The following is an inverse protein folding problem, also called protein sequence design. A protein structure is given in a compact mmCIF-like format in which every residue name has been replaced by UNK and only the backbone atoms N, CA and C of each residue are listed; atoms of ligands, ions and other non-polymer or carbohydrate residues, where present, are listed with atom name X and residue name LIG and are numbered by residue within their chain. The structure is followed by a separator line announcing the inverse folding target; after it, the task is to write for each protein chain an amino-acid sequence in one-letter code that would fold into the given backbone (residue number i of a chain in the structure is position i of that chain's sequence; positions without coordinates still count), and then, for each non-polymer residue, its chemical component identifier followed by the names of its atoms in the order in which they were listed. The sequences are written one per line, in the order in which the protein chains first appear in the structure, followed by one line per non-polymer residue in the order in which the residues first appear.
data_IF_948654748800
#
_entry.id   IF_948654748800
#
_cell.length_a   1.000
_cell.length_b   1.000
_cell.length_c   1.000
_cell.angle_alpha   90.00
_cell.angle_beta   90.00
_cell.angle_gamma   90.00
#
_symmetry.space_group_name_H-M   'P 1'
#
loop_
_entity.id
_entity.type
_entity.pdbx_description
1 polymer ?
#
# COMPACT_ATOMS: atom_id res chain seq x y z
N UNK A 1 2.07 -1.77 -3.84
CA UNK A 1 1.75 -2.85 -4.56
C UNK A 1 2.92 -3.91 -4.21
N UNK A 2 3.01 -4.31 -3.18
CA UNK A 2 3.75 -6.17 -3.08
C UNK A 2 2.63 -7.18 -3.04
N UNK A 3 3.00 -8.09 -3.61
CA UNK A 3 2.53 -9.16 -3.33
C UNK A 3 1.57 -9.81 -2.32
N UNK A 4 2.33 -9.21 -0.96
CA UNK A 4 2.05 -8.99 0.28
C UNK A 4 1.26 -8.08 1.31
N UNK A 5 0.66 -7.73 2.00
CA UNK A 5 1.19 -6.55 2.86
C UNK A 5 2.14 -6.55 3.53
N UNK A 6 2.32 -5.21 4.12
CA UNK A 6 3.98 -5.13 4.89
C UNK A 6 4.93 -5.36 3.71
N UNK A 7 5.06 -5.57 2.42
CA UNK A 7 5.97 -6.11 1.91
C UNK A 7 7.61 -5.43 1.88
N UNK A 8 8.68 -5.74 1.57
CA UNK A 8 9.72 -5.24 1.65
C UNK A 8 10.23 -3.88 2.08
N UNK A 9 9.33 -2.92 0.77
CA UNK A 9 9.38 -1.89 0.91
C UNK A 9 8.07 -0.98 1.36
N UNK A 10 7.61 -1.38 2.30
CA UNK A 10 6.61 -0.97 3.28
C UNK A 10 6.10 0.47 3.27
N UNK A 11 4.47 1.02 2.39
CA UNK A 11 4.55 2.46 2.62
C UNK A 11 4.72 3.54 1.25
N UNK A 12 5.90 2.84 0.41
CA UNK A 12 7.07 3.15 -0.69
C UNK A 12 6.48 2.50 -1.80
N UNK A 13 5.63 3.30 -3.28
CA UNK A 13 5.63 2.69 -4.28
C UNK A 13 7.27 2.35 -5.20
N UNK A 14 6.58 1.33 -6.21
CA UNK A 14 7.75 1.36 -6.80
C UNK A 14 7.76 2.15 -7.99
N UNK A 15 8.60 2.01 -8.67
CA UNK A 15 8.87 2.48 -10.15
C UNK A 15 7.61 2.36 -10.86
N UNK A 16 7.46 1.02 -10.95
CA UNK A 16 6.63 0.93 -11.72
C UNK A 16 4.94 0.93 -11.70
N UNK A 17 4.76 1.01 -10.16
CA UNK A 17 3.92 1.61 -9.56
C UNK A 17 3.55 2.90 -9.77
N UNK A 18 4.50 4.30 -9.78
CA UNK A 18 4.71 5.08 -9.95
C UNK A 18 4.33 5.46 -11.69
N UNK A 19 4.52 4.78 -12.72
CA UNK A 19 4.67 4.67 -14.32
C UNK A 19 3.17 4.18 -14.01
N UNK A 20 2.57 3.37 -13.84
CA UNK A 20 1.77 2.72 -14.07
C UNK A 20 0.04 4.11 -13.70
N UNK A 21 0.85 4.41 -12.55
CA UNK A 21 -0.11 5.59 -11.66
C UNK A 21 -0.20 6.50 -13.13
N UNK A 22 1.14 7.25 -13.15
CA UNK A 22 1.15 8.32 -14.14
C UNK A 22 0.72 8.25 -15.34
N UNK A 23 0.79 6.80 -16.19
CA UNK A 23 -0.05 6.49 -17.37
C UNK A 23 -1.40 6.44 -17.24
N UNK A 24 -1.74 6.28 -16.27
CA UNK A 24 -3.58 6.13 -16.02
C UNK A 24 -3.96 7.62 -15.25
N UNK A 25 -3.40 8.58 -14.63
CA UNK A 25 -3.80 9.87 -14.66
C UNK A 25 -3.25 10.75 -16.07
N UNK A 26 -2.68 10.13 -16.58
CA UNK A 26 -1.74 11.13 -17.86
C UNK A 26 -2.87 11.31 -18.99
N UNK A 27 -3.96 10.37 -18.69
CA UNK A 27 -5.29 10.21 -19.66
C UNK A 27 -6.25 10.49 -19.38
N UNK A 28 -7.02 11.14 -18.16
CA UNK A 28 -7.67 11.77 -17.27
C UNK A 28 -8.32 12.88 -17.77
N UNK A 29 -9.86 13.68 -17.73
CA UNK A 29 -9.83 14.76 -17.80
C UNK A 29 -9.55 15.91 -17.27
N UNK A 30 -9.18 16.54 -17.32
CA UNK A 30 -9.45 17.69 -15.79
C UNK A 30 -10.20 17.70 -14.97
N UNK A 31 -11.32 17.53 -15.54
CA UNK A 31 -12.56 17.26 -15.02
C UNK A 31 -12.60 16.20 -13.83
N UNK A 32 -11.89 15.08 -13.97
CA UNK A 32 -11.40 14.18 -12.97
C UNK A 32 -10.82 14.60 -11.99
N UNK A 33 -10.41 15.35 -11.83
CA UNK A 33 -9.35 16.54 -10.51
C UNK A 33 -10.39 17.73 -10.30
N UNK A 34 -11.06 17.84 -10.63
CA UNK A 34 -11.50 18.95 -10.15
C UNK A 34 -12.10 18.53 -8.38
N UNK A 35 -12.66 19.29 -7.65
CA UNK A 35 -12.51 19.10 -6.32
C UNK A 35 -14.32 18.91 -6.33
N UNK A 36 -14.99 17.80 -5.96
CA UNK A 36 -16.51 18.09 -6.15
C UNK A 36 -17.06 18.74 -5.07
N UNK A 37 -16.26 18.82 -3.87
CA UNK A 37 -16.97 19.05 -2.66
C UNK A 37 -15.52 19.93 -2.11
N UNK A 38 -15.94 21.23 -1.76
CA UNK A 38 -14.89 22.15 -0.76
C UNK A 38 -15.14 22.10 0.85
N UNK A 39 -15.99 21.22 0.88
CA UNK A 39 -16.09 21.09 2.15
C UNK A 39 -15.22 20.02 3.15
N UNK A 40 -14.29 21.43 4.15
CA UNK A 40 -13.20 21.37 4.73
C UNK A 40 -13.69 20.44 6.00
N UNK A 41 -12.86 18.95 6.04
CA UNK A 41 -13.22 18.62 6.83
C UNK A 41 -11.82 18.57 8.21
N UNK A 42 -12.08 19.21 8.85
CA UNK A 42 -11.44 19.64 10.22
C UNK A 42 -10.47 18.42 10.59
N UNK A 43 -9.57 17.74 10.33
CA UNK A 43 -8.36 17.38 10.20
C UNK A 43 -7.10 17.94 11.10
N UNK A 44 -7.12 17.74 12.33
CA UNK A 44 -5.97 18.01 13.37
C UNK A 44 -4.83 18.44 12.37
N UNK A 45 -4.13 19.06 12.13
CA UNK A 45 -2.86 19.52 11.30
C UNK A 45 -2.25 18.12 11.26
N UNK A 46 -1.90 17.38 10.27
CA UNK A 46 -0.82 16.37 10.50
C UNK A 46 0.77 16.56 10.67
N UNK A 47 1.61 16.16 11.26
CA UNK A 47 2.38 17.04 11.76
C UNK A 47 3.44 17.00 10.37
N UNK A 48 4.21 17.39 10.32
CA UNK A 48 5.33 17.51 9.44
C UNK A 48 6.11 16.15 10.52
N UNK A 49 6.04 15.26 9.35
CA UNK A 49 6.97 14.14 10.19
C UNK A 49 8.82 14.46 9.83
N UNK A 50 8.99 14.23 11.32
CA UNK A 50 9.97 14.45 12.13
C UNK A 50 10.29 15.72 12.91
N UNK A 51 8.96 16.17 13.05
CA UNK A 51 9.13 17.46 13.67
C UNK A 51 8.82 17.49 15.19
N UNK A 52 7.27 16.52 15.28
CA UNK A 52 6.36 16.78 16.70
C UNK A 52 5.52 15.85 15.81
N UNK A 53 5.80 14.51 16.28
CA UNK A 53 5.29 12.75 16.58
C UNK A 53 3.97 13.09 17.70
N UNK A 54 3.54 13.50 18.24
CA UNK A 54 2.32 13.97 19.07
C UNK A 54 0.80 14.42 18.66
N UNK A 55 0.92 14.88 17.45
CA UNK A 55 -0.23 15.03 16.72
C UNK A 55 -1.04 13.66 15.79
N UNK A 56 0.30 12.18 15.64
CA UNK A 56 -0.42 11.28 15.24
C UNK A 56 -1.03 10.55 16.11
N UNK A 57 -2.23 10.07 15.55
CA UNK A 57 -3.02 9.34 16.46
C UNK A 57 -2.96 8.51 17.33
N UNK A 58 -1.44 7.33 16.46
CA UNK A 58 -1.39 6.20 16.85
C UNK A 58 -0.29 6.61 18.36
N UNK A 59 -0.24 7.52 18.41
CA UNK A 59 0.90 7.81 19.87
C UNK A 59 -0.48 7.24 20.55
N UNK A 60 -1.31 8.06 21.03
CA UNK A 60 -2.24 7.90 22.18
C UNK A 60 -2.89 6.52 21.95
N UNK A 61 -2.44 5.90 20.88
CA UNK A 61 -3.61 4.53 21.00
C UNK A 61 -3.07 3.50 21.84
N UNK A 62 -4.09 3.13 23.09
CA UNK A 62 -3.69 1.77 23.72
C UNK A 62 -3.54 0.50 22.89
N UNK A 63 -2.44 0.19 22.87
CA UNK A 63 -1.97 -1.20 21.84
C UNK A 63 -2.85 -2.01 22.26
N UNK A 64 -3.63 -2.28 23.49
CA UNK A 64 -4.70 -3.35 24.09
C UNK A 64 -5.69 -3.20 23.22
N UNK A 65 -6.75 -1.61 23.28
CA UNK A 65 -7.41 -1.39 22.61
C UNK A 65 -7.25 -1.55 20.74
N UNK A 66 -6.04 -1.51 20.28
CA UNK A 66 -5.90 -1.20 19.13
C UNK A 66 -6.02 -3.00 18.58
N UNK A 67 -5.09 -3.74 19.35
CA UNK A 67 -5.83 -5.20 19.37
C UNK A 67 -6.70 -5.82 18.86
N UNK A 68 -7.69 -5.73 19.96
CA UNK A 68 -9.03 -5.54 20.57
C UNK A 68 -9.85 -5.10 18.92
N UNK A 69 -9.55 -3.91 18.28
CA UNK A 69 -10.04 -3.58 16.82
C UNK A 69 -9.66 -4.44 15.45
N UNK A 70 -8.17 -5.15 15.95
CA UNK A 70 -8.30 -5.61 14.64
C UNK A 70 -8.30 -7.07 15.07
N UNK A 71 -8.73 -7.43 16.15
CA UNK A 71 -9.09 -9.01 16.49
C UNK A 71 -10.81 -9.37 16.74
N UNK A 72 -11.37 -8.38 16.35
CA UNK A 72 -13.08 -8.45 17.15
C UNK A 72 -13.60 -9.82 17.17
N UNK A 73 -12.95 -11.23 16.44
CA UNK A 73 -13.76 -12.61 16.74
C UNK A 73 -12.94 -13.33 18.19
N UNK A 74 -11.91 -12.75 18.71
CA UNK A 74 -11.29 -12.86 19.68
C UNK A 74 -11.99 -12.30 20.78
N UNK A 75 -11.98 -12.67 22.51
CA UNK A 75 -12.07 -12.29 23.64
C UNK A 75 -10.75 -12.65 24.37
N UNK A 76 -10.73 -10.96 24.69
CA UNK A 76 -10.19 -10.80 25.76
C UNK A 76 -8.69 -10.40 25.17
N UNK A 77 -8.70 -10.05 24.08
CA UNK A 77 -7.28 -9.77 23.40
C UNK A 77 -6.43 -8.76 24.12
N UNK A 78 -5.18 -8.71 24.00
CA UNK A 78 -4.46 -8.00 24.95
C UNK A 78 -3.30 -7.60 23.79
N UNK A 79 -3.04 -6.45 24.24
CA UNK A 79 -1.71 -5.63 22.64
C UNK A 79 -0.45 -6.25 23.78
N UNK A 80 0.72 -6.63 23.58
CA UNK A 80 1.93 -6.91 23.97
C UNK A 80 2.85 -6.37 22.92
N UNK A 81 4.13 -5.54 23.95
CA UNK A 81 5.64 -5.34 22.96
C UNK A 81 6.02 -6.73 23.03
N UNK A 82 6.89 -6.59 22.06
CA UNK A 82 8.19 -8.07 21.94
C UNK A 82 9.29 -7.35 21.89
N UNK A 83 10.45 -7.65 22.59
CA UNK A 83 11.99 -6.75 21.82
C UNK A 83 12.28 -7.23 20.57
N UNK A 84 12.21 -8.11 19.68
CA UNK A 84 12.51 -8.90 18.86
C UNK A 84 11.43 -8.04 17.07
N UNK A 85 10.35 -7.49 17.83
CA UNK A 85 9.61 -7.57 16.90
C UNK A 85 9.31 -5.11 16.72
N UNK A 86 9.50 -5.40 18.09
CA UNK A 86 9.16 -3.52 18.47
C UNK A 86 10.18 -2.92 17.36
N UNK A 87 11.39 -3.00 17.29
CA UNK A 87 12.29 -2.35 16.46
C UNK A 87 11.50 -1.85 14.77
N UNK A 88 10.70 -3.38 14.32
CA UNK A 88 10.55 -2.91 13.19
C UNK A 88 8.51 -3.08 12.94
N UNK A 89 8.22 -1.43 14.18
CA UNK A 89 7.00 -1.57 14.53
C UNK A 89 5.98 -2.70 14.75
N UNK A 90 6.45 -3.95 15.10
CA UNK A 90 5.05 -5.17 15.07
C UNK A 90 5.02 -5.30 16.81
N UNK A 91 4.02 -5.55 17.03
CA UNK A 91 3.33 -6.11 18.35
C UNK A 91 2.59 -7.23 18.40
N UNK A 92 2.38 -7.77 19.17
CA UNK A 92 1.83 -8.88 19.72
C UNK A 92 0.39 -8.26 19.73
N UNK A 93 -0.30 -8.93 19.74
CA UNK A 93 -1.73 -9.22 19.76
C UNK A 93 -2.29 -10.89 20.35
N UNK A 94 -2.61 -10.91 21.58
CA UNK A 94 -2.72 -12.43 22.41
C UNK A 94 -4.19 -12.28 22.94
N UNK A 95 -5.21 -13.23 22.33
CA UNK A 95 -6.11 -13.60 23.10
C UNK A 95 -6.14 -13.88 24.05
N UNK A 96 -6.59 -14.34 24.97
CA UNK A 96 -7.21 -14.94 26.29
C UNK A 96 -6.98 -16.22 26.47
N UNK A 97 -8.13 -16.98 25.40
CA UNK A 97 -7.93 -18.34 25.15
C UNK A 97 -7.76 -18.97 24.49
N UNK A 98 -6.70 -18.67 23.61
CA UNK A 98 -5.84 -18.54 22.25
C UNK A 98 -4.39 -19.25 22.59
N UNK A 99 -3.73 -20.34 21.80
CA UNK A 99 -2.47 -20.36 22.20
C UNK A 99 -1.61 -19.97 21.36
N UNK A 100 -1.80 -19.08 20.90
CA UNK A 100 -1.12 -18.09 20.03
C UNK A 100 -1.35 -16.64 19.89
N UNK A 101 -0.21 -15.99 20.09
CA UNK A 101 -0.42 -14.29 19.89
C UNK A 101 -0.43 -14.70 18.18
N UNK A 102 -0.82 -13.26 17.83
CA UNK A 102 -0.75 -12.79 16.06
C UNK A 102 0.19 -11.66 16.34
N UNK A 103 1.23 -11.41 15.11
CA UNK A 103 2.35 -10.74 14.88
C UNK A 103 1.50 -9.39 14.21
N UNK A 104 1.22 -8.37 14.71
CA UNK A 104 0.53 -7.27 14.10
C UNK A 104 1.17 -6.10 13.79
N UNK A 105 1.51 -5.17 12.58
CA UNK A 105 1.84 -4.16 12.60
C UNK A 105 1.09 -2.83 13.33
N UNK A 106 2.39 -2.11 14.22
CA UNK A 106 1.76 -0.90 15.16
C UNK A 106 1.60 0.28 13.50
N UNK A 107 0.52 0.98 14.06
CA UNK A 107 0.09 2.09 13.48
C UNK A 107 0.77 3.19 13.77
N UNK A 108 1.17 4.03 12.55
CA UNK A 108 2.18 5.41 12.19
C UNK A 108 2.11 6.31 13.55
N UNK A 109 2.93 6.75 14.64
CA UNK A 109 2.77 7.33 15.71
C UNK A 109 2.99 6.32 16.93
N UNK A 110 2.29 5.16 17.00
CA UNK A 110 2.56 4.20 18.16
C UNK A 110 3.52 3.96 18.77
N UNK A 111 4.20 4.12 20.09
CA UNK A 111 4.89 3.43 21.06
C UNK A 111 5.93 2.84 20.52
N UNK A 112 6.88 2.59 20.55
CA UNK A 112 7.78 1.88 20.06
C UNK A 112 9.23 1.58 21.15
N UNK A 113 8.84 2.43 22.44
CA UNK A 113 10.31 2.27 23.66
C UNK A 113 10.53 3.43 23.69
N UNK A 114 11.01 3.85 24.44
CA UNK A 114 11.32 5.42 24.96
C UNK A 114 10.35 6.38 24.36
N UNK A 115 11.48 7.38 23.88
CA UNK A 115 10.64 8.67 23.15
C UNK A 115 10.03 8.09 21.81
N UNK A 116 10.24 6.82 21.27
CA UNK A 116 10.31 6.19 19.88
C UNK A 116 9.03 6.04 19.41
N UNK A 117 8.51 6.45 18.68
CA UNK A 117 7.48 6.11 17.87
C UNK A 117 7.46 5.38 16.47
N UNK A 118 6.33 4.74 15.83
CA UNK A 118 6.92 3.93 15.04
C UNK A 118 6.12 5.29 13.41
N UNK A 119 7.06 4.89 12.45
CA UNK A 119 6.92 5.31 11.19
C UNK A 119 7.24 4.67 9.96
N UNK A 120 6.22 4.49 9.41
CA UNK A 120 6.42 3.79 7.68
C UNK A 120 7.08 2.60 8.53
N UNK A 121 6.62 1.71 9.66
CA UNK A 121 7.61 0.44 10.05
C UNK A 121 8.33 0.33 10.31
N UNK A 122 9.03 1.89 10.61
CA UNK A 122 10.50 1.90 11.39
C UNK A 122 10.16 2.30 12.71
N UNK A 123 10.95 2.06 13.80
CA UNK A 123 10.97 2.57 15.54
C UNK A 123 12.16 3.89 15.41
N UNK A 124 11.54 4.78 15.20
CA UNK A 124 12.19 6.36 14.67
C UNK A 124 12.30 7.54 15.90
N UNK A 125 12.81 7.99 16.22
CA UNK A 125 13.26 8.90 16.99
C UNK A 125 12.57 10.29 16.81
N UNK A 126 12.10 11.08 17.78
CA UNK A 126 11.38 13.02 16.69
C UNK A 126 13.05 13.29 16.19
N UNK A 127 12.48 13.86 15.02
CA UNK A 127 13.59 14.15 13.91
C UNK A 127 13.85 12.65 12.83
N UNK A 128 13.82 11.46 13.41
CA UNK A 128 14.58 10.67 12.75
C UNK A 128 14.02 9.83 11.98
N UNK A 129 13.40 10.29 10.65
CA UNK A 129 12.20 9.72 9.53
C UNK A 129 13.43 9.37 8.44
N UNK A 130 13.00 7.96 8.65
CA UNK A 130 13.91 7.43 7.50
C UNK A 130 13.32 8.05 6.34
N UNK A 131 14.09 8.17 5.66
CA UNK A 131 14.07 9.01 4.25
C UNK A 131 13.55 8.47 3.47
N UNK A 132 11.73 8.90 2.79
CA UNK A 132 12.43 7.43 1.47
C UNK A 132 13.50 8.25 0.72
N UNK A 133 13.78 6.75 -0.15
CA UNK A 133 15.50 7.16 -0.98
C UNK A 133 14.40 8.43 -1.89
N UNK A 134 15.50 9.63 -1.92
CA UNK A 134 15.17 10.88 -3.17
C UNK A 134 14.33 10.02 -4.25
N UNK A 135 12.76 11.12 -4.51
CA UNK A 135 12.37 10.68 -5.99
C UNK A 135 13.20 10.95 -7.10
N UNK A 136 14.02 9.90 -7.59
CA UNK A 136 14.27 10.41 -9.39
C UNK A 136 13.12 11.17 -10.02
N UNK A 137 13.49 12.45 -10.07
CA UNK A 137 12.22 12.58 -11.07
C UNK A 137 12.27 12.04 -12.00
N UNK A 138 11.84 11.15 -12.44
CA UNK A 138 10.88 10.30 -14.06
C UNK A 138 10.82 11.07 -14.80
N UNK A 139 12.02 11.67 -15.28
CA UNK A 139 11.75 12.72 -17.22
C UNK A 139 10.26 11.78 -17.55
N UNK A 140 9.33 11.98 -18.23
CA UNK A 140 8.14 11.64 -19.03
C UNK A 140 9.08 11.05 -19.92
N UNK A 141 9.24 9.55 -20.08
CA UNK A 141 9.77 8.87 -21.16
C UNK A 141 8.50 9.29 -22.18
N UNK A 142 8.81 10.06 -23.18
CA UNK A 142 8.12 9.79 -24.71
C UNK A 142 8.72 9.05 -25.30
N UNK A 143 7.48 8.17 -24.98
CA UNK A 143 7.95 6.87 -26.33
C UNK A 143 6.79 7.26 -27.69
N UNK A 144 7.86 8.02 -28.02
CA UNK A 144 7.16 8.01 -29.43
C UNK A 144 6.82 6.72 -30.15
N UNK A 145 5.65 6.54 -29.87
CA UNK A 145 5.43 5.25 -31.13
C UNK A 145 5.31 5.42 -32.54
N UNK A 146 6.77 5.20 -33.08
CA UNK A 146 7.03 5.37 -34.58
C UNK A 146 5.85 4.17 -35.10
N UNK A 147 5.03 4.47 -35.26
CA UNK A 147 4.13 3.38 -36.22
C UNK A 147 5.37 2.90 -37.71
N UNK A 148 5.21 1.92 -37.26
CA UNK A 148 6.00 1.19 -38.10
C UNK A 148 5.14 0.27 -38.79
N UNK A 149 4.77 1.34 -39.96
CA UNK A 149 3.70 0.61 -41.47
C UNK A 149 4.49 -0.73 -41.94
N UNK A 150 4.93 -2.09 -41.00
CA UNK A 150 4.79 -3.18 -41.89
C UNK A 150 3.64 -3.28 -42.57
N UNK A 151 4.01 -3.24 -43.89
CA UNK A 151 2.81 -3.37 -44.93
C UNK A 151 2.95 -4.74 -45.12
N UNK A 152 3.01 -6.01 -44.52
CA UNK A 152 2.50 -7.40 -44.58
C UNK A 152 1.34 -7.65 -45.65
N UNK A 153 2.17 -7.80 -46.77
CA UNK A 153 1.06 -7.92 -47.98
C UNK A 153 0.62 -9.50 -47.87
N UNK A 154 -0.67 -9.54 -47.42
CA UNK A 154 -1.53 -10.96 -47.18
C UNK A 154 -1.86 -11.11 -48.52
N UNK A 155 -1.35 -12.32 -49.42
CA UNK A 155 -1.44 -12.91 -50.72
C UNK A 155 -2.59 -14.08 -50.44
N UNK A 156 -3.74 -13.74 -50.65
CA UNK A 156 -5.01 -14.44 -50.16
C UNK A 156 -5.11 -15.67 -51.53
N UNK A 157 -4.30 -16.97 -51.31
CA UNK A 157 -5.04 -18.19 -51.86
C UNK A 157 -5.64 -18.68 -50.96
N UNK A 158 -6.90 -19.16 -50.72
CA UNK A 158 -7.85 -20.08 -51.96
C UNK A 158 -8.52 -21.21 -51.58
N UNK A 159 -9.20 -21.56 -51.33
CA UNK A 159 -9.92 -23.04 -51.34
C UNK A 159 -9.28 -23.70 -50.77
N UNK A 160 -9.87 -25.27 -50.01
CA UNK A 160 -10.87 -26.33 -50.16
C UNK A 160 -11.86 -26.58 -48.90
N UNK A 161 -13.20 -26.59 -49.32
CA UNK A 161 -13.97 -27.36 -48.81
C UNK A 161 -13.57 -28.87 -48.10
N UNK A 162 -13.66 -29.03 -46.85
CA UNK A 162 -14.92 -30.56 -47.15
C UNK A 162 -15.23 -30.71 -45.45
N UNK A 163 -16.55 -31.01 -45.54
CA UNK A 163 -16.90 -32.03 -44.23
C UNK A 163 -17.44 -32.19 -42.56
N UNK A 164 -17.98 -30.99 -42.23
CA UNK A 164 -18.80 -31.22 -40.81
C UNK A 164 -18.86 -33.74 -40.74
N UNK A 165 -18.67 -33.84 -39.20
CA UNK A 165 -19.91 -34.67 -39.46
C UNK A 165 -20.37 -33.80 -38.17
N UNK A 166 -22.57 -34.45 -38.37
CA UNK A 166 -23.19 -33.60 -36.82
C UNK A 166 -23.19 -34.39 -36.14
N UNK A 167 -23.81 -33.75 -34.71
CA UNK A 167 -24.20 -34.54 -33.85
C UNK A 167 -25.11 -35.35 -33.87
N UNK A 168 -25.17 -36.46 -32.81
CA UNK A 168 -25.95 -37.18 -32.54
C UNK A 168 -26.61 -37.53 -30.92
N UNK A 169 -27.39 -37.91 -29.84
CA UNK A 169 -27.94 -37.54 -28.67
C UNK A 169 -27.42 -38.70 -28.30
N UNK A 170 -27.43 -39.20 -26.97
CA UNK A 170 -27.99 -39.83 -25.93
C UNK A 170 -27.86 -39.65 -24.69
#
# INVERSE_FOLDING_TARGET
MAPTAGGTRFGVFSSCSLDQMSSFAGVLTEDCFKISSSKSYTFSKKPKPGTNWNLFPGKTWNKTFYCQKLHPQFLGVTGHDHDSYTPRCKLLCCPKYHRTCFVNDMADGMGCGGDKVCMRHVCASPGGHPTAPPRTTTTPSTTTTKATTTRRRWRWTGLNRHRRPAAKPL
#
